data_IF_262133960470
#
_entry.id   IF_262133960470
#
_cell.length_a   1.000
_cell.length_b   1.000
_cell.length_c   1.000
_cell.angle_alpha   90.00
_cell.angle_beta   90.00
_cell.angle_gamma   90.00
#
_symmetry.space_group_name_H-M   'P 1'
#
loop_
_entity.id
_entity.type
_entity.pdbx_description
1 polymer ?
#
# COMPACT_ATOMS: atom_id res chain seq x y z
N UNK A 1 -7.39 -19.01 -6.71
CA UNK A 1 -6.88 -17.99 -5.81
C UNK A 1 -8.17 -17.12 -5.76
N UNK A 2 -8.56 -16.23 -4.98
CA UNK A 2 -9.63 -15.43 -5.16
C UNK A 2 -9.87 -14.41 -5.94
N UNK A 3 -10.85 -14.41 -7.07
CA UNK A 3 -11.03 -13.18 -7.60
C UNK A 3 -10.42 -12.03 -6.98
N UNK A 4 -10.97 -11.37 -5.85
CA UNK A 4 -11.30 -10.54 -5.54
C UNK A 4 -9.60 -9.93 -4.18
N UNK A 5 -9.06 -11.04 -4.58
CA UNK A 5 -7.86 -10.76 -4.03
C UNK A 5 -6.86 -9.68 -4.97
N UNK A 6 -6.13 -8.66 -4.25
CA UNK A 6 -5.76 -7.40 -4.41
C UNK A 6 -4.26 -7.15 -4.63
N UNK A 7 -4.14 -7.87 -2.74
CA UNK A 7 -2.63 -8.38 -2.91
C UNK A 7 -2.14 -9.20 -3.33
N UNK A 8 -0.59 -9.00 -3.58
CA UNK A 8 0.35 -9.92 -3.94
C UNK A 8 0.30 -10.42 -5.11
N UNK A 9 -0.24 -9.92 -6.10
CA UNK A 9 -0.71 -10.00 -7.09
C UNK A 9 -0.54 -9.32 -8.41
N UNK A 10 0.06 -9.83 -9.65
CA UNK A 10 0.64 -8.94 -10.74
C UNK A 10 -0.62 -8.24 -11.22
N UNK A 11 -0.32 -7.30 -11.95
CA UNK A 11 -1.02 -6.23 -12.02
C UNK A 11 -2.46 -5.91 -11.36
N UNK A 12 -2.38 -6.02 -9.91
CA UNK A 12 -3.51 -5.61 -8.42
C UNK A 12 -2.65 -5.01 -7.78
N UNK A 13 -3.26 -3.75 -7.36
CA UNK A 13 -3.09 -2.95 -6.35
C UNK A 13 -3.91 -2.16 -5.47
N UNK A 14 -3.43 -1.88 -3.86
CA UNK A 14 -4.52 -1.33 -3.09
C UNK A 14 -5.67 -0.56 -3.51
N UNK A 15 -5.11 0.34 -4.87
CA UNK A 15 -5.96 1.51 -5.57
C UNK A 15 -7.02 0.64 -6.18
N UNK A 16 -6.78 -0.54 -6.84
CA UNK A 16 -8.02 -1.35 -7.55
C UNK A 16 -8.67 -1.81 -6.59
N UNK A 17 -8.54 -2.19 -5.13
CA UNK A 17 -9.31 -2.87 -4.25
C UNK A 17 -10.15 -1.54 -3.84
N UNK A 18 -9.76 -0.91 -3.48
CA UNK A 18 -10.31 0.63 -2.97
C UNK A 18 -11.50 1.45 -3.93
N UNK A 19 -10.75 1.35 -5.53
CA UNK A 19 -11.59 1.57 -6.69
C UNK A 19 -12.86 0.50 -6.78
N UNK A 20 -12.66 -1.01 -6.56
CA UNK A 20 -13.76 -1.90 -6.67
C UNK A 20 -14.86 -1.35 -5.28
N UNK A 21 -14.44 -1.18 -4.04
CA UNK A 21 -14.94 -1.25 -3.03
C UNK A 21 -16.29 -0.24 -3.45
N UNK A 22 -15.07 0.85 -3.42
CA UNK A 22 -16.25 2.65 -4.12
C UNK A 22 -17.00 1.90 -4.84
N UNK A 23 -17.03 1.53 -6.17
CA UNK A 23 -18.29 1.35 -7.04
C UNK A 23 -18.99 0.43 -7.08
N UNK A 24 -18.55 -1.01 -6.21
CA UNK A 24 -19.75 -1.55 -5.68
C UNK A 24 -20.49 -1.16 -4.75
N UNK A 25 -20.02 -0.34 -4.07
CA UNK A 25 -20.83 0.25 -2.72
C UNK A 25 -21.92 1.46 -3.28
N UNK A 26 -21.51 2.46 -4.18
CA UNK A 26 -21.93 3.29 -4.34
C UNK A 26 -23.33 2.95 -5.76
N UNK A 27 -22.60 2.21 -6.53
CA UNK A 27 -24.01 1.17 -7.51
C UNK A 27 -24.93 0.89 -6.50
N UNK A 28 -24.80 0.21 -6.14
CA UNK A 28 -25.74 -0.48 -5.11
C UNK A 28 -26.81 0.51 -4.37
N UNK A 29 -26.22 1.34 -3.68
CA UNK A 29 -26.52 2.88 -3.22
C UNK A 29 -27.46 3.69 -4.36
N UNK A 30 -27.27 3.65 -5.56
CA UNK A 30 -27.91 3.97 -6.20
C UNK A 30 -28.94 3.40 -7.35
N UNK A 31 -29.50 1.86 -7.16
CA UNK A 31 -30.26 1.54 -7.23
C UNK A 31 -31.72 1.58 -7.03
N UNK A 32 -32.29 1.93 -5.56
CA UNK A 32 -33.32 2.12 -5.12
C UNK A 32 -33.46 3.27 -3.87
N UNK A 33 -34.02 4.30 -3.52
CA UNK A 33 -34.43 4.97 -2.07
C UNK A 33 -34.61 3.53 -0.85
N UNK A 34 -33.54 4.02 -0.34
CA UNK A 34 -33.75 3.34 1.03
C UNK A 34 -32.49 2.30 1.22
N UNK A 35 -31.61 1.74 0.15
CA UNK A 35 -31.13 1.37 0.11
C UNK A 35 -29.50 1.80 1.17
N UNK A 36 -28.84 0.97 1.94
CA UNK A 36 -27.76 1.02 2.93
C UNK A 36 -26.45 -0.06 2.84
N UNK A 37 -25.69 0.05 3.16
CA UNK A 37 -24.50 -1.00 2.89
C UNK A 37 -23.83 -1.13 4.33
N UNK A 38 -23.37 -2.15 4.71
CA UNK A 38 -22.37 -2.29 6.25
C UNK A 38 -21.45 -2.90 5.77
N UNK A 39 -20.22 -2.19 6.44
CA UNK A 39 -18.94 -2.79 5.89
C UNK A 39 -18.04 -3.24 7.33
N UNK A 40 -17.67 -4.60 7.01
CA UNK A 40 -17.29 -5.15 8.12
C UNK A 40 -15.74 -5.19 7.64
N UNK A 41 -14.60 -4.34 8.81
CA UNK A 41 -13.17 -3.97 8.43
C UNK A 41 -12.56 -5.75 9.81
N UNK A 42 -11.56 -6.20 8.89
CA UNK A 42 -10.99 -7.27 10.22
C UNK A 42 -9.73 -7.00 9.64
N UNK A 43 -8.90 -6.94 10.42
CA UNK A 43 -7.62 -6.95 10.39
C UNK A 43 -6.86 -8.01 11.74
N UNK A 44 -5.34 -8.61 11.39
CA UNK A 44 -4.89 -10.03 12.08
C UNK A 44 -3.75 -9.45 12.51
N UNK A 45 -3.81 -8.98 13.79
CA UNK A 45 -2.84 -9.24 14.33
C UNK A 45 -1.48 -9.84 14.71
N UNK A 46 -0.26 -8.69 13.99
CA UNK A 46 0.84 -9.56 13.41
C UNK A 46 0.65 -10.62 12.97
N UNK A 47 -0.13 -11.09 11.54
CA UNK A 47 -0.44 -11.99 11.27
C UNK A 47 0.68 -13.08 10.68
N UNK A 48 1.69 -13.29 10.16
CA UNK A 48 3.01 -14.05 10.73
C UNK A 48 3.20 -14.17 11.22
N UNK A 49 3.14 -14.18 12.69
CA UNK A 49 3.57 -14.27 14.02
C UNK A 49 2.32 -15.49 14.80
N UNK A 50 1.24 -15.22 14.11
CA UNK A 50 -0.07 -15.73 14.39
C UNK A 50 -0.47 -16.99 13.78
N UNK A 51 0.46 -17.40 12.43
CA UNK A 51 0.46 -19.41 11.56
C UNK A 51 0.57 -19.53 12.42
N UNK A 52 -0.59 -20.92 12.21
CA UNK A 52 -0.40 -21.87 12.80
C UNK A 52 0.94 -23.19 12.23
N UNK A 53 1.97 -23.35 12.27
CA UNK A 53 2.65 -23.81 11.40
C UNK A 53 2.07 -25.48 11.11
N UNK A 54 1.07 -26.00 11.82
CA UNK A 54 1.01 -27.44 11.15
C UNK A 54 -0.29 -27.69 10.24
N UNK A 55 -0.54 -26.28 10.24
CA UNK A 55 -1.67 -25.87 9.14
C UNK A 55 -0.92 -25.48 7.55
N UNK A 56 0.06 -25.47 7.55
CA UNK A 56 0.39 -24.94 6.25
C UNK A 56 1.72 -25.99 5.29
N UNK A 57 1.74 -27.25 6.13
CA UNK A 57 1.91 -28.42 5.15
C UNK A 57 0.86 -29.06 4.68
N UNK A 58 -0.19 -29.07 4.99
CA UNK A 58 -1.21 -29.78 4.41
C UNK A 58 -2.00 -28.47 3.36
N UNK A 59 -2.18 -27.15 3.54
CA UNK A 59 -2.22 -26.20 2.64
C UNK A 59 -1.75 -26.54 1.04
N UNK A 60 0.32 -26.86 1.45
CA UNK A 60 0.80 -26.53 0.20
C UNK A 60 0.98 -27.53 -0.59
N UNK A 61 0.78 -29.06 -0.25
CA UNK A 61 0.80 -30.37 -0.51
C UNK A 61 -0.99 -30.10 -1.51
N UNK A 62 -2.08 -29.44 -0.99
CA UNK A 62 -3.29 -29.08 -1.68
C UNK A 62 -2.95 -28.20 -3.04
N UNK A 63 -1.78 -27.06 -2.93
CA UNK A 63 -1.75 -26.40 -4.02
C UNK A 63 -0.57 -26.96 -5.13
N UNK A 64 0.05 -27.72 -4.41
CA UNK A 64 0.67 -29.42 -5.53
C UNK A 64 2.18 -29.16 -5.31
N UNK A 65 2.61 -28.45 -4.55
CA UNK A 65 3.95 -28.71 -3.70
C UNK A 65 4.59 -30.04 -3.79
N UNK A 66 5.62 -30.14 -3.96
CA UNK A 66 6.36 -31.57 -3.90
C UNK A 66 6.69 -31.54 -2.60
N UNK A 67 6.29 -32.93 -1.26
CA UNK A 67 7.31 -33.00 -0.17
C UNK A 67 8.06 -32.15 0.65
N UNK A 68 9.36 -32.69 -0.18
CA UNK A 68 10.59 -31.88 0.10
C UNK A 68 10.51 -30.40 0.36
N UNK A 69 9.73 -30.22 -0.65
CA UNK A 69 9.75 -28.19 -0.66
C UNK A 69 8.41 -28.13 0.27
N UNK A 70 7.30 -28.92 0.31
CA UNK A 70 6.69 -28.58 1.32
C UNK A 70 7.75 -28.69 3.16
N UNK A 71 8.54 -29.54 3.08
CA UNK A 71 8.90 -29.70 4.46
C UNK A 71 10.23 -28.80 4.58
N UNK A 72 10.94 -28.39 3.72
CA UNK A 72 11.66 -27.14 3.50
C UNK A 72 10.85 -25.69 3.86
N UNK A 73 9.83 -25.51 3.12
CA UNK A 73 9.38 -24.45 3.91
C UNK A 73 8.53 -24.86 5.16
N UNK A 74 7.85 -25.85 5.73
CA UNK A 74 8.00 -25.39 6.53
C UNK A 74 8.68 -25.21 7.81
N UNK A 75 10.29 -26.21 7.65
CA UNK A 75 11.25 -25.91 8.29
C UNK A 75 11.65 -24.23 8.26
N UNK A 76 11.74 -23.63 7.35
CA UNK A 76 11.94 -22.03 6.89
C UNK A 76 11.39 -21.71 7.93
N UNK A 77 10.09 -21.92 8.26
CA UNK A 77 8.78 -21.45 9.16
C UNK A 77 8.79 -21.35 10.34
N UNK A 78 9.66 -22.61 10.41
CA UNK A 78 9.75 -23.73 11.93
C UNK A 78 11.12 -23.01 12.61
N UNK A 79 11.81 -23.36 12.04
CA UNK A 79 13.37 -22.93 12.30
C UNK A 79 13.70 -21.46 12.31
N UNK A 80 13.29 -20.21 12.27
CA UNK A 80 13.13 -19.65 13.22
C UNK A 80 12.77 -19.76 14.40
N UNK A 81 13.70 -19.76 15.09
CA UNK A 81 13.64 -19.73 16.70
C UNK A 81 14.05 -18.22 16.66
N UNK A 82 12.83 -17.33 16.72
CA UNK A 82 13.06 -16.50 17.26
C UNK A 82 11.81 -15.96 18.64
N UNK A 83 12.84 -16.64 20.05
CA UNK A 83 12.38 -16.48 21.23
C UNK A 83 11.92 -15.08 21.45
N UNK A 84 10.91 -14.51 21.06
CA UNK A 84 10.74 -13.30 21.78
C UNK A 84 10.17 -14.01 23.42
N UNK A 85 11.27 -13.47 23.88
CA UNK A 85 10.74 -13.97 25.69
C UNK A 85 10.18 -12.60 25.91
N UNK A 86 8.82 -12.38 26.16
CA UNK A 86 7.97 -11.53 27.07
C UNK A 86 7.49 -12.13 27.92
N UNK A 87 8.82 -12.10 29.23
CA UNK A 87 8.88 -12.32 30.54
C UNK A 87 9.66 -10.93 31.09
N UNK A 88 8.95 -10.05 31.93
CA UNK A 88 9.66 -9.20 32.64
C UNK A 88 10.67 -9.33 33.46
N UNK A 89 11.73 -8.73 33.85
CA UNK A 89 12.87 -8.65 34.87
C UNK A 89 13.15 -9.78 35.41
N UNK A 90 14.80 -10.20 35.19
CA UNK A 90 15.78 -9.57 36.36
C UNK A 90 17.27 -9.89 35.84
N UNK A 91 18.49 -9.22 36.04
CA UNK A 91 19.81 -9.63 35.97
C UNK A 91 20.43 -10.44 36.38
N UNK A 92 21.20 -11.41 35.12
CA UNK A 92 21.95 -12.28 35.81
C UNK A 92 23.09 -12.61 34.42
N UNK A 93 24.48 -12.95 35.30
CA UNK A 93 25.78 -13.20 34.56
C UNK A 93 25.79 -13.92 33.35
N UNK A 94 25.81 -13.49 31.98
CA UNK A 94 26.16 -14.38 31.40
C UNK A 94 27.50 -14.91 31.07
N UNK A 95 27.49 -16.33 30.39
CA UNK A 95 28.87 -16.90 30.08
C UNK A 95 29.46 -16.14 28.65
N UNK A 96 30.16 -16.01 28.07
CA UNK A 96 30.74 -15.73 26.76
C UNK A 96 30.59 -16.87 25.43
N UNK A 97 29.62 -16.76 24.33
CA UNK A 97 28.95 -17.14 23.11
C UNK A 97 30.43 -17.96 22.56
N UNK A 98 30.91 -19.24 22.47
CA UNK A 98 31.98 -19.91 21.60
C UNK A 98 31.51 -20.47 20.05
N UNK A 99 31.31 -20.07 19.61
CA UNK A 99 30.81 -20.68 17.70
C UNK A 99 31.99 -20.95 17.34
N UNK A 100 32.05 -22.32 16.91
CA UNK A 100 33.18 -22.59 15.92
C UNK A 100 35.17 -22.85 16.90
N UNK A 101 35.13 -22.52 17.92
CA UNK A 101 36.50 -22.03 19.04
C UNK A 101 36.55 -20.73 18.69
N UNK A 102 35.67 -19.82 18.07
CA UNK A 102 36.10 -18.39 18.20
C UNK A 102 35.18 -17.69 19.36
N UNK A 103 35.94 -16.88 19.79
CA UNK A 103 35.14 -15.99 20.88
C UNK A 103 34.32 -14.71 20.32
N UNK A 104 32.85 -14.73 20.21
CA UNK A 104 32.37 -13.81 19.15
C UNK A 104 32.50 -12.08 20.23
N UNK A 105 33.04 -11.07 19.70
CA UNK A 105 33.22 -9.84 19.77
C UNK A 105 32.16 -8.85 19.96
N UNK A 106 31.72 -8.82 21.73
CA UNK A 106 30.45 -8.04 21.95
C UNK A 106 30.62 -6.40 21.13
N UNK A 107 29.42 -5.94 20.69
CA UNK A 107 29.37 -4.57 20.35
C UNK A 107 28.69 -3.97 20.87
N UNK A 108 28.10 -3.11 21.77
CA UNK A 108 27.38 -2.25 22.66
C UNK A 108 26.05 -1.74 21.45
N UNK A 109 26.77 -1.12 19.92
CA UNK A 109 25.52 -1.19 19.07
C UNK A 109 25.84 -1.35 17.27
N UNK A 110 25.03 -1.85 16.66
CA UNK A 110 25.46 -2.26 15.32
C UNK A 110 24.09 -1.60 14.06
N UNK A 111 24.79 -1.48 12.89
CA UNK A 111 23.54 -1.58 11.86
C UNK A 111 23.25 -2.61 11.23
N UNK A 112 21.87 -3.14 10.91
CA UNK A 112 22.06 -4.16 10.33
C UNK A 112 19.91 -3.30 9.89
N UNK A 113 20.46 -3.46 8.04
CA UNK A 113 19.23 -3.15 7.38
C UNK A 113 18.93 -1.55 7.53
N UNK A 114 19.91 -1.01 8.36
CA UNK A 114 18.86 0.37 8.27
C UNK A 114 18.58 1.14 9.77
N UNK A 115 18.53 0.30 10.80
CA UNK A 115 18.00 -0.01 11.99
C UNK A 115 19.18 0.02 12.71
N UNK A 116 19.59 0.73 13.97
CA UNK A 116 20.67 0.58 14.91
C UNK A 116 19.97 -0.37 15.97
N UNK A 117 20.78 -1.51 16.34
CA UNK A 117 20.49 -2.25 17.33
C UNK A 117 21.21 -2.22 18.30
N UNK A 118 20.87 -1.64 19.80
CA UNK A 118 21.84 -1.34 20.82
C UNK A 118 21.38 -2.33 21.79
N UNK A 119 23.24 -2.87 22.67
CA UNK A 119 23.19 -4.18 23.73
C UNK A 119 21.81 -4.08 24.71
N UNK A 120 21.45 -2.87 24.80
CA UNK A 120 20.06 -2.92 25.64
C UNK A 120 18.86 -2.66 25.10
N UNK A 121 19.31 -3.04 23.82
CA UNK A 121 17.72 -2.79 23.05
C UNK A 121 16.84 -2.11 22.66
N UNK A 122 17.61 -0.63 23.41
CA UNK A 122 16.63 0.72 23.51
C UNK A 122 16.62 1.53 22.53
N UNK A 123 15.37 1.36 21.59
CA UNK A 123 15.19 2.21 20.75
C UNK A 123 15.78 3.26 21.04
N UNK A 124 16.12 3.68 22.11
CA UNK A 124 16.96 5.74 22.12
C UNK A 124 18.14 5.95 20.82
N UNK A 125 18.33 5.11 20.44
CA UNK A 125 19.38 5.57 19.37
C UNK A 125 19.00 5.99 18.19
N UNK A 126 17.65 4.47 17.65
CA UNK A 126 17.18 4.61 16.72
C UNK A 126 16.06 5.81 16.97
N UNK A 127 15.31 5.84 17.89
CA UNK A 127 14.40 7.07 17.69
C UNK A 127 14.78 8.40 18.39
N UNK A 128 15.91 8.81 18.16
CA UNK A 128 16.73 10.10 18.68
C UNK A 128 17.23 10.06 17.45
N UNK A 129 17.84 9.27 16.24
CA UNK A 129 18.05 9.61 15.10
C UNK A 129 16.45 9.61 14.05
N UNK A 130 15.99 9.10 14.38
CA UNK A 130 14.27 9.18 13.29
C UNK A 130 13.68 10.79 13.70
N UNK A 131 13.76 11.40 15.27
CA UNK A 131 13.79 12.37 16.01
C UNK A 131 14.45 13.66 14.64
N UNK A 132 15.78 13.48 14.81
CA UNK A 132 16.58 14.29 14.27
C UNK A 132 16.30 14.22 13.37
N UNK A 133 15.89 13.69 12.13
CA UNK A 133 15.47 13.41 10.55
C UNK A 133 13.86 13.98 10.88
N UNK A 134 13.33 13.97 11.68
CA UNK A 134 11.59 14.76 11.61
C UNK A 134 11.95 16.07 12.09
N UNK A 135 13.04 16.34 13.13
CA UNK A 135 13.09 17.61 13.30
C UNK A 135 13.78 18.43 11.71
N UNK A 136 14.67 18.13 11.27
CA UNK A 136 15.11 18.44 9.82
C UNK A 136 13.82 18.82 8.66
N UNK A 137 13.14 17.90 8.84
CA UNK A 137 11.86 18.33 8.05
C UNK A 137 11.03 19.00 8.53
N UNK A 138 10.42 19.30 9.55
CA UNK A 138 9.94 20.39 10.00
C UNK A 138 10.19 21.66 10.23
N UNK A 139 11.34 21.84 10.92
CA UNK A 139 12.24 23.09 10.41
C UNK A 139 12.02 23.60 8.60
N UNK A 140 12.06 22.53 8.20
CA UNK A 140 12.07 23.41 6.40
C UNK A 140 10.84 23.19 6.42
N UNK A 141 9.78 22.77 7.13
CA UNK A 141 8.01 23.18 6.34
C UNK A 141 7.70 24.15 7.46
N UNK A 142 8.09 24.47 8.53
CA UNK A 142 8.27 25.92 9.54
C UNK A 142 9.12 27.22 8.75
N UNK A 143 10.08 26.82 8.24
CA UNK A 143 10.32 28.14 7.70
C UNK A 143 9.72 28.62 5.86
N UNK A 144 9.06 27.46 5.63
CA UNK A 144 8.14 28.08 4.39
C UNK A 144 6.88 28.68 5.10
N UNK A 145 6.68 28.06 6.52
CA UNK A 145 5.33 28.97 7.28
C UNK A 145 5.48 30.56 7.23
N UNK A 146 7.04 30.90 7.80
CA UNK A 146 7.68 32.03 8.09
C UNK A 146 7.51 32.67 6.64
N UNK A 147 7.16 32.77 5.14
CA UNK A 147 6.98 32.89 4.25
C UNK A 147 6.26 33.91 4.04
N UNK A 148 5.11 33.99 5.13
CA UNK A 148 3.83 34.48 4.67
C UNK A 148 2.76 34.05 4.01
N UNK A 149 2.07 32.90 4.20
CA UNK A 149 1.23 32.40 3.58
C UNK A 149 -0.35 32.44 4.19
N UNK A 150 -1.62 33.41 4.20
CA UNK A 150 -3.07 33.27 4.47
C UNK A 150 -3.42 32.17 4.25
N UNK A 151 -3.94 31.48 5.81
CA UNK A 151 -4.87 29.97 5.48
C UNK A 151 -6.21 30.57 5.08
N UNK A 152 -6.66 30.19 3.96
CA UNK A 152 -8.48 29.95 3.79
C UNK A 152 -8.60 28.80 2.71
N UNK A 153 -9.78 28.37 3.35
CA UNK A 153 -9.75 26.64 2.88
C UNK A 153 -10.45 26.64 1.35
N UNK A 154 -9.88 25.84 0.46
CA UNK A 154 -10.34 25.23 -0.38
C UNK A 154 -9.59 24.01 -0.50
N UNK A 155 -10.83 22.44 -0.42
CA UNK A 155 -10.00 21.51 -0.10
C UNK A 155 -9.40 20.54 -1.14
N UNK A 156 -8.13 20.12 -1.45
CA UNK A 156 -7.09 19.40 -1.73
C UNK A 156 -6.82 19.64 -3.10
N UNK A 157 -6.93 20.69 -3.97
CA UNK A 157 -6.01 21.33 -5.03
C UNK A 157 -5.76 21.92 -5.19
N UNK A 158 -5.89 23.06 -4.35
CA UNK A 158 -5.05 24.41 -4.55
C UNK A 158 -3.74 24.03 -4.03
N UNK A 159 -3.23 23.36 -2.77
CA UNK A 159 -1.94 23.36 -2.31
C UNK A 159 -0.95 22.45 -3.18
N UNK A 160 -1.67 21.57 -4.26
CA UNK A 160 -0.89 20.98 -5.13
C UNK A 160 -0.76 21.44 -6.25
N UNK A 161 -1.47 22.66 -6.54
CA UNK A 161 -1.04 23.54 -7.65
C UNK A 161 -0.03 24.83 -6.78
N UNK A 162 -0.12 25.20 -5.82
CA UNK A 162 1.14 25.55 -5.03
C UNK A 162 2.52 25.09 -5.74
N UNK A 163 2.58 24.21 -4.95
CA UNK A 163 4.06 23.04 -5.61
C UNK A 163 4.29 22.94 -6.60
N UNK A 164 3.21 22.51 -7.61
CA UNK A 164 3.74 22.34 -8.98
C UNK A 164 4.33 24.01 -9.55
N UNK A 165 3.59 25.22 -9.43
CA UNK A 165 4.19 26.07 -9.62
C UNK A 165 5.61 26.35 -9.07
N UNK A 166 5.94 26.45 -7.87
CA UNK A 166 7.17 26.75 -6.90
C UNK A 166 8.31 25.49 -7.86
N UNK A 167 7.63 24.51 -8.24
CA UNK A 167 8.64 23.71 -8.93
C UNK A 167 8.92 24.42 -10.13
N UNK A 168 7.97 24.78 -11.40
CA UNK A 168 8.30 25.16 -12.47
C UNK A 168 8.72 26.65 -12.12
N UNK A 169 8.85 27.48 -11.20
CA UNK A 169 9.46 28.53 -11.25
C UNK A 169 10.97 28.26 -10.85
N UNK A 170 11.81 27.01 -10.07
CA UNK A 170 12.55 26.74 -9.60
C UNK A 170 13.57 25.70 -10.47
N UNK A 171 12.52 25.15 -11.58
CA UNK A 171 12.81 24.50 -12.60
C UNK A 171 13.13 24.92 -13.95
N UNK A 172 12.71 26.22 -14.01
CA UNK A 172 12.56 26.91 -14.99
C UNK A 172 12.22 25.94 -16.84
N UNK A 173 11.14 25.55 -16.05
CA UNK A 173 10.48 23.92 -17.32
C UNK A 173 9.03 24.13 -16.71
N UNK A 174 8.60 24.09 -17.64
CA UNK A 174 6.45 24.21 -17.82
C UNK A 174 6.62 22.84 -17.59
N UNK A 175 6.02 22.76 -16.29
CA UNK A 175 5.10 21.24 -15.65
C UNK A 175 3.80 20.80 -16.22
N UNK A 176 3.41 19.21 -16.78
CA UNK A 176 2.36 19.25 -16.94
C UNK A 176 1.13 19.53 -15.57
N UNK A 177 -0.35 19.67 -15.81
CA UNK A 177 -0.94 20.42 -14.82
C UNK A 177 -1.57 19.29 -14.33
N UNK A 178 -1.94 19.32 -12.87
CA UNK A 178 -2.72 18.27 -12.61
C UNK A 178 -3.77 17.38 -13.01
N UNK A 179 -4.95 18.36 -13.62
CA UNK A 179 -5.77 17.16 -14.44
C UNK A 179 -5.33 16.42 -15.63
N UNK A 180 -4.47 17.11 -16.34
CA UNK A 180 -3.64 16.41 -17.52
C UNK A 180 -3.00 14.86 -16.78
N UNK A 181 -1.89 14.83 -15.89
CA UNK A 181 -1.76 14.20 -15.41
C UNK A 181 -2.49 12.88 -14.61
N UNK A 182 -3.77 13.49 -14.12
CA UNK A 182 -4.81 12.61 -13.81
C UNK A 182 -5.43 11.97 -14.70
N UNK A 183 -5.89 12.55 -16.00
CA UNK A 183 -5.76 11.95 -17.21
C UNK A 183 -5.21 11.13 -17.70
N UNK A 184 -3.97 10.90 -17.91
CA UNK A 184 -2.92 9.99 -18.02
C UNK A 184 -3.06 9.03 -17.23
N UNK A 185 -2.59 9.03 -15.93
CA UNK A 185 -2.61 7.98 -15.02
C UNK A 185 -4.16 7.29 -15.07
N UNK A 186 -5.41 7.73 -15.24
CA UNK A 186 -6.63 7.18 -15.86
C UNK A 186 -6.46 6.22 -16.75
N UNK A 187 -6.27 6.68 -17.59
CA UNK A 187 -6.26 5.72 -18.71
C UNK A 187 -5.24 4.87 -18.98
N UNK A 188 -3.62 5.02 -18.27
CA UNK A 188 -2.59 4.13 -18.28
C UNK A 188 -3.49 2.82 -16.95
N UNK A 189 -4.23 3.57 -16.21
CA UNK A 189 -4.92 2.50 -15.67
C UNK A 189 -5.88 1.91 -16.09
N UNK A 190 -7.20 2.21 -16.72
CA UNK A 190 -7.85 1.74 -17.83
C UNK A 190 -7.28 0.72 -18.55
N UNK A 191 -6.24 0.72 -19.24
CA UNK A 191 -5.74 0.00 -20.32
C UNK A 191 -5.22 -1.02 -19.90
N UNK A 192 -5.07 -1.06 -18.15
CA UNK A 192 -4.16 -2.16 -17.53
C UNK A 192 -5.12 -3.02 -17.13
N UNK A 193 -5.95 -2.65 -16.72
CA UNK A 193 -7.08 -3.55 -16.79
C UNK A 193 -7.80 -3.93 -17.90
N UNK A 194 -8.44 -3.36 -18.24
CA UNK A 194 -8.14 -3.70 -20.21
C UNK A 194 -7.87 -4.77 -20.59
N UNK A 195 -6.72 -4.68 -20.46
CA UNK A 195 -5.60 -5.54 -20.78
C UNK A 195 -5.31 -7.26 -20.18
N UNK A 196 -6.24 -7.04 -18.76
CA UNK A 196 -5.95 -8.12 -18.13
C UNK A 196 -8.00 -9.15 -17.76
N UNK A 197 -7.96 -9.80 -18.55
CA UNK A 197 -9.42 -10.64 -18.51
C UNK A 197 -9.66 -11.15 -17.10
N UNK A 198 -8.61 -11.55 -16.44
CA UNK A 198 -8.86 -11.82 -14.72
C UNK A 198 -8.61 -10.69 -13.84
N UNK A 199 -9.10 -9.69 -14.55
CA UNK A 199 -9.35 -8.73 -13.34
C UNK A 199 -10.57 -8.00 -12.71
N UNK A 200 -10.80 -8.26 -12.06
CA UNK A 200 -12.23 -8.24 -10.74
C UNK A 200 -13.22 -6.97 -12.03
N UNK A 201 -12.40 -5.49 -11.93
CA UNK A 201 -12.99 -5.07 -12.57
C UNK A 201 -12.84 -4.49 -13.98
N UNK A 202 -12.43 -5.98 -14.86
CA UNK A 202 -12.46 -5.78 -16.67
C UNK A 202 -13.59 -5.50 -16.65
N UNK A 203 -14.71 -6.52 -16.16
CA UNK A 203 -16.15 -6.62 -16.70
C UNK A 203 -17.02 -4.93 -17.08
N UNK A 204 -16.11 -3.80 -16.08
CA UNK A 204 -16.55 -2.55 -16.14
C UNK A 204 -15.88 -1.52 -17.19
N UNK A 205 -15.19 -2.33 -18.00
CA UNK A 205 -14.94 -1.59 -18.97
C UNK A 205 -15.37 -2.30 -20.59
N UNK A 206 -16.84 -2.87 -20.72
CA UNK A 206 -16.87 -3.32 -21.93
C UNK A 206 -17.09 -2.27 -23.02
N UNK A 207 -16.72 -2.49 -24.51
CA UNK A 207 -16.69 -2.02 -25.87
C UNK A 207 -18.47 -1.96 -26.53
N UNK A 208 -18.13 -1.38 -26.86
CA UNK A 208 -19.75 -1.29 -27.84
C UNK A 208 -19.72 -2.31 -28.85
N UNK A 209 -20.15 -2.58 -29.78
CA UNK A 209 -20.55 -3.06 -30.85
C UNK A 209 -19.87 -2.47 -31.76
N UNK A 210 -19.36 -1.46 -32.14
CA UNK A 210 -18.40 -0.80 -32.97
C UNK A 210 -17.09 -0.99 -32.94
N UNK A 211 -16.62 -1.61 -31.68
CA UNK A 211 -15.28 -2.02 -31.06
C UNK A 211 -14.46 -0.33 -30.79
N UNK A 212 -14.93 0.45 -30.93
CA UNK A 212 -14.12 1.89 -30.97
C UNK A 212 -14.28 2.65 -29.77
N UNK A 213 -15.82 2.60 -28.71
CA UNK A 213 -15.86 3.31 -27.76
C UNK A 213 -15.94 2.49 -26.51
N UNK A 214 -16.25 3.16 -25.48
CA UNK A 214 -16.76 1.97 -24.09
C UNK A 214 -18.08 2.29 -23.86
N UNK A 215 -18.80 1.38 -23.21
CA UNK A 215 -19.67 1.82 -22.73
C UNK A 215 -19.83 2.77 -21.84
N UNK A 216 -20.84 3.91 -21.54
CA UNK A 216 -21.00 4.55 -20.56
C UNK A 216 -21.52 3.29 -19.48
N UNK A 217 -21.09 3.56 -17.93
CA UNK A 217 -21.41 3.44 -17.06
C UNK A 217 -22.87 4.35 -16.72
N UNK A 218 -23.98 3.73 -16.35
CA UNK A 218 -25.65 4.54 -16.17
C UNK A 218 -25.33 5.15 -14.44
N UNK A 219 -25.59 6.37 -14.23
CA UNK A 219 -25.35 6.60 -13.30
C UNK A 219 -26.87 7.70 -12.69
N UNK A 220 -27.54 7.92 -11.43
CA UNK A 220 -28.41 8.47 -10.98
C UNK A 220 -27.36 10.10 -10.38
N UNK A 221 -26.61 9.47 -9.47
CA UNK A 221 -25.93 10.53 -8.50
C UNK A 221 -24.66 10.88 -8.99
N UNK A 222 -24.20 12.36 -8.30
CA UNK A 222 -23.21 13.05 -8.59
C UNK A 222 -21.78 12.56 -8.14
N UNK A 223 -22.06 11.30 -7.11
CA UNK A 223 -21.29 10.78 -6.62
C UNK A 223 -20.33 10.01 -7.67
N UNK A 224 -21.44 8.87 -7.91
CA UNK A 224 -21.21 7.64 -8.67
C UNK A 224 -20.48 8.35 -10.28
N UNK A 225 -21.01 9.38 -10.69
CA UNK A 225 -20.51 10.47 -11.35
C UNK A 225 -19.16 10.61 -11.43
N UNK A 226 -18.50 11.07 -10.00
CA UNK A 226 -16.96 10.68 -9.79
C UNK A 226 -15.92 9.66 -9.81
N UNK A 227 -16.64 8.40 -9.78
CA UNK A 227 -15.81 7.30 -9.13
C UNK A 227 -14.90 7.40 -10.61
N UNK A 228 -13.51 6.71 -10.39
CA UNK A 228 -12.78 6.28 -11.22
C UNK A 228 -13.00 5.81 -12.55
N UNK A 229 -13.67 4.75 -12.39
CA UNK A 229 -14.40 3.66 -13.67
C UNK A 229 -15.19 4.80 -14.63
N UNK A 230 -16.07 5.85 -13.90
CA UNK A 230 -16.34 6.63 -15.03
C UNK A 230 -15.58 7.68 -15.38
N UNK A 231 -15.26 7.93 -14.92
CA UNK A 231 -14.32 9.30 -15.24
C UNK A 231 -12.83 8.40 -16.71
N UNK A 232 -12.76 7.08 -16.33
CA UNK A 232 -11.96 6.54 -17.26
C UNK A 232 -12.19 5.84 -17.99
N UNK A 233 -13.32 5.37 -18.67
CA UNK A 233 -14.13 5.38 -19.67
C UNK A 233 -14.25 6.35 -20.18
N UNK A 234 -14.68 8.00 -19.78
CA UNK A 234 -14.83 8.79 -20.22
C UNK A 234 -13.44 9.36 -21.30
N UNK A 235 -12.45 9.55 -20.35
CA UNK A 235 -10.71 9.57 -20.62
C UNK A 235 -10.26 8.60 -21.86
N UNK A 236 -11.16 7.26 -21.63
CA UNK A 236 -10.61 6.77 -22.72
C UNK A 236 -11.06 6.82 -24.34
N UNK A 237 -12.32 7.07 -23.65
CA UNK A 237 -13.55 7.33 -25.35
C UNK A 237 -13.39 9.34 -25.63
N UNK A 238 -11.92 9.86 -24.84
CA UNK A 238 -12.13 11.42 -25.58
C UNK A 238 -10.54 11.32 -26.13
N UNK A 239 -9.40 9.60 -25.95
CA UNK A 239 -8.32 9.82 -26.48
C UNK A 239 -8.33 8.94 -28.17
N UNK A 240 -9.79 8.12 -28.28
CA UNK A 240 -9.58 7.75 -29.44
C UNK A 240 -10.17 8.26 -30.59
#
# INVERSE_FOLDING_TARGET
MDPLQFAYRHNRSTDDAIAHLLHTTLTHLDEGRGNYVKMLFVDYSSAFNTIIPSRIPTKLEDLGLHPPLCDWISNFLTAKDLIVDSSKKQEQHYQPVRIKRTTVERVDSFRYLGVHISQDLSWSHHTNSLEKKARQRLYHLRRLRDFGLPSKHQAGQAPLQRVVRSAEHITHTKLSDLQTIYYKRCQTKARRIVKDPTHPNYRLFSLLMSGKRFRSLKTKTERLKRIFFRQAIRAMDQGN
#
